data_IF_079723658863
#
_entry.id   IF_079723658863
#
_cell.length_a   1.000
_cell.length_b   1.000
_cell.length_c   1.000
_cell.angle_alpha   90.00
_cell.angle_beta   90.00
_cell.angle_gamma   90.00
#
_symmetry.space_group_name_H-M   'P 1'
#
loop_
_entity.id
_entity.type
_entity.pdbx_description
1 polymer ?
#
# COMPACT_ATOMS: atom_id res chain seq x y z
N UNK A 1 9.37 3.64 -1.07
CA UNK A 1 9.49 5.00 -0.41
C UNK A 1 9.44 6.10 -1.13
N UNK A 2 7.68 6.25 -2.32
CA UNK A 2 7.26 7.56 -2.51
C UNK A 2 6.69 8.38 -1.49
N UNK A 3 6.16 7.65 -0.96
CA UNK A 3 5.52 8.45 0.44
C UNK A 3 6.37 9.61 1.04
N UNK A 4 7.92 9.13 1.31
CA UNK A 4 8.86 10.12 1.65
C UNK A 4 8.84 11.06 1.02
N UNK A 5 9.10 11.11 -0.23
CA UNK A 5 9.28 11.80 -0.91
C UNK A 5 7.73 12.74 -1.58
N UNK A 6 7.01 12.45 -1.13
CA UNK A 6 5.71 12.85 -1.36
C UNK A 6 5.63 13.98 -0.28
N UNK A 7 6.18 13.56 1.41
CA UNK A 7 5.86 14.64 2.37
C UNK A 7 7.04 15.72 2.56
N UNK A 8 8.19 15.42 1.97
CA UNK A 8 9.11 16.61 1.67
C UNK A 8 9.53 17.43 0.70
N UNK A 9 8.77 16.83 -0.39
CA UNK A 9 8.73 18.17 -1.62
C UNK A 9 7.84 18.71 -1.72
N UNK A 10 8.51 20.40 -1.76
CA UNK A 10 7.75 21.41 -1.96
C UNK A 10 6.85 21.39 -2.88
N UNK A 11 7.37 20.74 -4.44
CA UNK A 11 6.57 20.69 -5.73
C UNK A 11 5.12 19.77 -5.73
N UNK A 12 5.35 18.71 -5.13
CA UNK A 12 4.30 17.53 -4.72
C UNK A 12 2.90 18.03 -4.62
N UNK A 13 2.19 17.92 -5.14
CA UNK A 13 0.73 17.96 -4.71
C UNK A 13 0.01 16.95 -5.02
N UNK A 14 0.42 16.34 -5.82
CA UNK A 14 -0.37 15.19 -6.03
C UNK A 14 0.95 13.37 -6.27
N UNK A 15 0.44 12.62 -5.63
CA UNK A 15 1.49 11.09 -5.65
C UNK A 15 -0.10 10.21 -6.25
N UNK A 16 0.80 9.38 -7.02
CA UNK A 16 0.34 8.39 -6.95
C UNK A 16 1.63 7.05 -6.42
N UNK A 17 1.46 6.20 -5.62
CA UNK A 17 2.21 4.90 -4.73
C UNK A 17 1.52 3.72 -5.93
N UNK A 18 2.47 3.21 -6.37
CA UNK A 18 1.90 1.61 -6.56
C UNK A 18 2.44 0.44 -5.71
N UNK A 19 1.41 -0.04 -5.33
CA UNK A 19 1.97 -1.43 -4.16
C UNK A 19 2.53 -0.64 -3.27
N UNK A 20 1.76 0.18 -2.61
CA UNK A 20 2.09 0.75 -1.20
C UNK A 20 2.21 0.10 0.12
N UNK A 21 3.01 0.23 0.73
CA UNK A 21 3.47 -0.49 1.85
C UNK A 21 4.34 0.63 3.08
N UNK A 22 4.06 0.90 4.41
CA UNK A 22 5.21 0.94 5.20
C UNK A 22 5.32 0.41 6.00
N UNK A 23 6.11 0.67 7.26
CA UNK A 23 5.87 -0.46 8.64
C UNK A 23 7.14 -1.51 8.56
N UNK A 24 7.76 -1.44 7.79
CA UNK A 24 9.11 -3.32 7.01
C UNK A 24 8.99 -3.79 8.45
N UNK A 25 8.81 -3.58 9.45
CA UNK A 25 8.48 -4.39 10.94
C UNK A 25 7.35 -5.85 10.92
N UNK A 26 6.22 -4.76 9.83
CA UNK A 26 5.09 -6.18 9.35
C UNK A 26 5.66 -6.60 8.19
N UNK A 27 5.69 -5.58 7.48
CA UNK A 27 6.27 -5.91 6.03
C UNK A 27 6.77 -6.93 5.50
N UNK A 28 8.59 -6.99 6.01
CA UNK A 28 9.04 -8.07 5.29
C UNK A 28 9.08 -9.63 5.99
N UNK A 29 8.35 -9.73 6.90
CA UNK A 29 8.15 -11.15 7.11
C UNK A 29 7.24 -11.67 6.41
N UNK A 30 6.68 -10.83 5.66
CA UNK A 30 5.58 -11.58 4.52
C UNK A 30 5.64 -10.47 3.40
N UNK A 31 7.28 -10.96 2.68
CA UNK A 31 7.10 -10.14 1.50
C UNK A 31 8.48 -11.67 1.08
N UNK A 32 8.25 -11.80 0.03
CA UNK A 32 8.59 -13.58 -0.86
C UNK A 32 10.50 -12.91 -1.04
N UNK A 33 10.66 -11.70 -1.34
CA UNK A 33 11.73 -11.22 -1.47
C UNK A 33 12.64 -10.66 -0.43
N UNK A 34 11.77 -10.99 1.07
CA UNK A 34 13.00 -11.15 2.01
C UNK A 34 13.39 -13.08 2.32
N UNK A 35 12.73 -12.98 1.59
CA UNK A 35 12.93 -14.88 2.25
C UNK A 35 14.38 -15.76 2.16
N UNK A 36 15.16 -14.85 1.00
CA UNK A 36 16.84 -14.69 0.88
C UNK A 36 17.54 -14.23 2.12
N UNK A 37 17.01 -13.17 2.61
CA UNK A 37 17.99 -12.11 3.25
C UNK A 37 17.68 -13.00 5.14
N UNK A 38 16.03 -13.15 5.22
CA UNK A 38 15.88 -14.00 6.79
C UNK A 38 16.97 -14.87 6.96
N UNK A 39 16.93 -16.03 5.30
CA UNK A 39 18.09 -17.19 5.35
C UNK A 39 19.28 -16.89 6.01
N UNK A 40 19.66 -15.20 6.03
CA UNK A 40 21.31 -15.24 6.31
C UNK A 40 21.21 -14.80 8.21
N UNK A 41 19.76 -14.12 8.56
CA UNK A 41 19.50 -13.66 10.05
C UNK A 41 19.75 -15.11 10.80
N UNK A 42 18.56 -16.58 10.25
CA UNK A 42 18.72 -17.34 11.16
C UNK A 42 19.47 -18.27 11.89
N UNK A 43 21.07 -18.24 11.17
CA UNK A 43 22.11 -18.68 12.28
C UNK A 43 22.06 -18.04 12.97
N UNK A 44 22.36 -16.68 13.60
CA UNK A 44 22.56 -16.27 14.16
C UNK A 44 21.39 -15.62 14.98
N UNK A 45 20.39 -15.78 14.53
CA UNK A 45 18.54 -15.54 15.16
C UNK A 45 17.58 -16.51 14.64
N UNK A 46 17.98 -17.52 15.64
CA UNK A 46 17.16 -18.84 14.84
C UNK A 46 15.92 -18.61 15.31
N UNK A 47 15.60 -18.00 16.65
CA UNK A 47 13.82 -17.60 17.08
C UNK A 47 13.51 -16.74 15.94
N UNK A 48 12.24 -16.86 15.14
CA UNK A 48 11.40 -16.00 14.56
C UNK A 48 10.93 -14.82 15.62
N UNK A 49 10.78 -14.25 16.51
CA UNK A 49 10.41 -13.81 17.65
C UNK A 49 11.60 -12.53 17.56
N UNK A 50 13.09 -13.44 18.05
CA UNK A 50 13.94 -12.45 17.43
C UNK A 50 14.43 -11.78 16.26
N UNK A 51 14.30 -12.66 15.45
CA UNK A 51 14.40 -11.33 14.33
C UNK A 51 12.76 -10.79 14.05
N UNK A 52 11.79 -10.91 14.36
CA UNK A 52 10.74 -10.05 14.33
C UNK A 52 11.35 -9.13 15.71
N UNK A 53 11.67 -8.98 16.59
CA UNK A 53 12.10 -7.47 17.30
C UNK A 53 13.24 -6.96 16.73
N UNK A 54 14.05 -7.91 15.95
CA UNK A 54 15.01 -6.68 16.10
C UNK A 54 15.23 -5.87 14.68
N UNK A 55 14.05 -6.73 13.51
CA UNK A 55 13.45 -5.99 12.75
C UNK A 55 12.76 -4.72 13.16
N UNK A 56 11.50 -4.57 13.85
CA UNK A 56 11.13 -3.95 15.07
C UNK A 56 12.00 -3.03 15.27
N UNK A 57 13.30 -3.02 15.92
CA UNK A 57 14.19 -2.12 15.91
C UNK A 57 14.78 -1.55 14.75
N UNK A 58 14.98 -1.73 14.23
CA UNK A 58 15.78 -1.85 12.63
C UNK A 58 14.70 -0.47 12.10
N UNK A 59 13.56 -1.19 12.28
CA UNK A 59 12.92 -0.02 11.92
C UNK A 59 12.76 1.59 11.87
N UNK A 60 12.75 1.67 13.22
CA UNK A 60 13.30 3.11 14.19
C UNK A 60 14.30 3.83 13.74
N UNK A 61 15.47 2.84 12.56
CA UNK A 61 16.82 3.63 11.90
C UNK A 61 15.85 4.16 10.66
N UNK A 62 15.20 2.96 10.02
CA UNK A 62 14.94 3.18 8.15
C UNK A 62 13.72 4.23 8.59
N UNK A 63 13.04 4.76 9.84
CA UNK A 63 11.56 5.48 9.37
C UNK A 63 12.62 6.89 8.98
N UNK A 64 13.80 7.41 9.56
CA UNK A 64 14.52 8.45 8.67
C UNK A 64 14.35 8.51 7.85
N UNK A 65 14.01 7.81 6.34
CA UNK A 65 14.48 7.67 5.22
C UNK A 65 13.27 6.69 4.63
N UNK A 66 12.37 6.36 4.87
CA UNK A 66 11.05 5.59 4.46
C UNK A 66 9.69 6.32 4.84
N UNK A 67 8.72 5.73 4.21
CA UNK A 67 7.26 6.36 4.85
C UNK A 67 6.77 6.07 5.62
N UNK A 68 6.94 5.27 6.34
CA UNK A 68 6.93 5.50 7.96
C UNK A 68 7.17 6.53 9.13
N UNK A 69 8.32 6.63 8.74
CA UNK A 69 8.72 8.18 9.34
C UNK A 69 7.50 9.64 9.01
N UNK A 70 7.24 9.43 7.73
CA UNK A 70 6.92 10.61 6.97
C UNK A 70 5.48 10.65 6.20
N UNK A 71 4.88 9.50 6.75
CA UNK A 71 3.72 9.62 6.54
C UNK A 71 2.35 10.65 6.69
N UNK A 72 2.62 10.66 7.96
CA UNK A 72 1.66 11.84 8.75
C UNK A 72 2.01 13.19 8.53
N UNK A 73 3.14 13.27 7.76
CA UNK A 73 3.57 14.75 7.14
C UNK A 73 3.20 15.05 5.49
N UNK A 74 2.70 14.18 5.08
CA UNK A 74 1.63 14.45 4.05
C UNK A 74 0.51 15.07 4.15
N UNK A 75 -0.02 14.84 5.28
CA UNK A 75 -1.37 14.99 5.82
C UNK A 75 -1.84 15.96 6.82
N UNK A 76 -1.58 15.44 7.77
CA UNK A 76 -1.77 15.86 9.21
C UNK A 76 -1.06 16.84 10.23
N UNK A 77 0.49 16.86 9.45
CA UNK A 77 1.44 17.57 10.17
C UNK A 77 2.35 17.83 8.98
N UNK A 78 2.38 19.18 8.03
CA UNK A 78 3.05 19.11 6.58
C UNK A 78 3.87 19.64 7.39
N UNK A 79 5.45 19.02 6.78
CA UNK A 79 6.79 19.85 6.96
C UNK A 79 6.76 21.53 6.70
N UNK A 80 7.99 22.51 7.11
CA UNK A 80 7.76 23.73 6.56
C UNK A 80 7.96 23.59 5.86
N UNK A 81 7.85 24.96 4.43
CA UNK A 81 7.91 25.06 3.16
C UNK A 81 7.32 24.04 2.39
N UNK A 82 6.33 23.13 2.84
CA UNK A 82 5.83 22.03 1.93
C UNK A 82 4.50 22.21 1.56
N UNK A 83 3.56 21.92 0.60
CA UNK A 83 2.34 21.74 0.39
C UNK A 83 1.38 21.49 1.68
N UNK A 84 0.02 21.91 1.94
CA UNK A 84 -0.42 21.21 3.03
C UNK A 84 -1.84 20.78 1.98
N UNK A 85 -1.66 20.98 1.51
CA UNK A 85 -3.01 20.27 0.38
C UNK A 85 -2.57 19.13 -0.48
N UNK A 86 -1.90 18.45 -0.38
CA UNK A 86 -1.33 16.79 -0.67
C UNK A 86 -2.04 15.78 -0.97
N UNK A 87 -2.38 14.94 -1.76
CA UNK A 87 -3.35 14.11 -1.71
C UNK A 87 -2.35 12.71 -2.60
N UNK A 88 -3.09 11.57 -1.84
CA UNK A 88 -2.64 10.66 -2.55
C UNK A 88 -3.00 9.90 -3.05
N UNK A 89 -3.21 8.78 -4.07
CA UNK A 89 -3.90 7.37 -4.78
C UNK A 89 -2.63 6.27 -4.93
N UNK A 90 -3.21 5.74 -3.78
CA UNK A 90 -2.66 4.47 -3.44
C UNK A 90 -3.13 3.20 -4.58
N UNK A 91 -2.58 2.25 -5.13
CA UNK A 91 -3.34 1.10 -6.14
C UNK A 91 -2.32 0.16 -5.25
N UNK A 92 -2.98 -0.97 -4.49
CA UNK A 92 -2.71 -2.19 -4.40
C UNK A 92 -2.71 -3.29 -4.73
N UNK A 93 -1.62 -4.12 -5.44
CA UNK A 93 -2.07 -5.54 -5.61
C UNK A 93 -3.08 -6.47 -4.89
N UNK A 94 -3.97 -7.10 -4.81
CA UNK A 94 -4.63 -7.39 -3.88
C UNK A 94 -3.68 -9.44 -3.67
N UNK A 95 -3.59 -9.86 -2.98
CA UNK A 95 -2.90 -10.82 -2.71
C UNK A 95 -1.37 -11.05 -3.02
N UNK A 96 -0.71 -9.64 -2.88
CA UNK A 96 1.09 -9.20 -3.72
C UNK A 96 1.68 -10.46 -2.92
N UNK A 97 2.65 -10.68 -3.22
CA UNK A 97 3.61 -11.52 -2.80
C UNK A 97 4.92 -10.40 -2.20
N UNK A 98 5.29 -9.57 -2.60
CA UNK A 98 5.91 -8.50 -2.15
C UNK A 98 5.88 -7.96 -1.47
N UNK A 99 4.35 -7.29 -1.61
CA UNK A 99 3.92 -6.40 -0.42
C UNK A 99 2.56 -6.16 0.11
N UNK A 100 2.45 -7.07 1.08
CA UNK A 100 0.96 -6.90 1.97
C UNK A 100 0.25 -6.17 2.26
N UNK A 101 -1.15 -6.37 1.72
CA UNK A 101 -2.24 -4.93 1.41
C UNK A 101 -2.46 -4.71 3.38
N UNK A 102 -2.15 -5.30 4.04
CA UNK A 102 -1.85 -4.93 5.35
C UNK A 102 -0.92 -3.52 5.77
N UNK A 103 0.10 -3.56 5.22
CA UNK A 103 0.44 -2.48 5.43
C UNK A 103 0.27 -1.35 4.43
N UNK A 104 -0.66 -1.18 3.40
CA UNK A 104 -1.15 -0.39 2.61
C UNK A 104 -2.33 0.23 3.73
N UNK A 105 -2.93 -0.80 4.21
CA UNK A 105 -4.21 0.12 4.94
C UNK A 105 -3.62 0.67 6.15
N UNK A 106 -2.46 0.26 6.73
CA UNK A 106 -1.43 0.90 7.76
C UNK A 106 -1.11 2.25 7.51
N UNK A 107 -1.08 2.27 6.25
CA UNK A 107 -0.30 3.57 5.05
C UNK A 107 -2.03 4.37 5.07
N UNK A 108 -2.59 3.75 4.09
CA UNK A 108 -3.91 4.40 4.24
C UNK A 108 -4.93 5.06 5.54
N UNK A 109 -4.19 4.49 6.91
CA UNK A 109 -5.36 4.72 8.08
C UNK A 109 -4.06 5.94 8.43
N UNK A 110 -2.80 5.62 8.14
CA UNK A 110 -2.16 6.85 8.81
C UNK A 110 -1.96 8.32 8.11
N UNK A 111 -2.36 7.82 6.64
CA UNK A 111 -2.70 9.33 5.70
C UNK A 111 -4.04 9.68 6.15
N UNK A 112 -4.85 9.26 6.42
CA UNK A 112 -6.17 9.55 6.48
C UNK A 112 -7.16 10.04 5.19
N UNK A 113 -6.36 8.50 4.64
CA UNK A 113 -7.30 8.07 3.09
C UNK A 113 -8.66 7.62 3.06
N UNK A 114 -9.07 7.57 2.19
CA UNK A 114 -10.80 6.90 2.11
C UNK A 114 -10.57 5.72 1.11
N UNK A 115 -11.12 5.18 1.17
CA UNK A 115 -11.01 3.13 0.38
C UNK A 115 -12.05 3.10 -0.60
N UNK A 116 -11.94 2.99 -2.05
CA UNK A 116 -12.94 2.59 -2.73
C UNK A 116 -12.97 1.09 -2.74
N UNK A 117 -14.74 0.92 -2.33
CA UNK A 117 -15.47 0.13 -3.00
C UNK A 117 -16.42 -0.33 -3.73
N UNK A 118 -16.41 -1.72 -4.10
CA UNK A 118 -16.61 -2.59 -3.45
C UNK A 118 -14.53 -2.88 -3.34
N UNK A 119 -14.30 -3.75 -2.40
CA UNK A 119 -12.76 -3.65 -2.72
C UNK A 119 -12.11 -5.22 -3.69
N UNK A 120 -12.94 -5.71 -3.24
CA UNK A 120 -12.84 -7.06 -4.44
C UNK A 120 -14.09 -7.70 -4.28
N UNK A 121 -14.30 -8.80 -5.50
CA UNK A 121 -15.27 -9.27 -5.47
C UNK A 121 -15.72 -10.08 -4.56
N UNK A 122 -17.27 -10.37 -4.19
CA UNK A 122 -17.84 -11.26 -3.21
C UNK A 122 -17.03 -12.41 -3.05
N UNK A 123 -16.79 -12.92 -1.60
CA UNK A 123 -16.07 -14.49 -1.13
C UNK A 123 -14.82 -13.89 -1.22
N UNK A 124 -13.99 -13.16 -1.95
CA UNK A 124 -12.68 -13.39 -2.10
C UNK A 124 -11.39 -12.45 -1.26
N UNK A 125 -12.42 -11.65 -0.12
CA UNK A 125 -11.78 -11.10 1.43
C UNK A 125 -12.47 -12.01 2.32
N UNK A 126 -11.41 -12.77 2.98
CA UNK A 126 -12.60 -13.11 4.54
C UNK A 126 -12.13 -12.44 6.00
N UNK A 127 -11.91 -11.09 5.40
CA UNK A 127 -12.07 -9.83 6.79
C UNK A 127 -13.09 -9.67 7.10
N UNK A 128 -13.71 -9.88 8.01
CA UNK A 128 -14.98 -9.46 9.04
C UNK A 128 -15.34 -7.61 8.15
N UNK A 129 -14.46 -7.24 8.33
CA UNK A 129 -14.79 -5.86 7.96
C UNK A 129 -13.66 -5.25 6.56
N UNK A 130 -13.98 -5.82 5.35
CA UNK A 130 -12.93 -5.28 4.72
C UNK A 130 -12.48 -3.91 4.48
N UNK A 131 -10.99 -3.56 4.64
CA UNK A 131 -10.61 -2.32 4.55
C UNK A 131 -11.02 -1.85 6.24
N UNK A 132 -11.38 -2.36 7.18
CA UNK A 132 -11.27 -1.79 8.37
C UNK A 132 -11.24 -0.30 8.98
N UNK A 133 -12.03 0.41 9.56
CA UNK A 133 -11.47 1.88 10.00
C UNK A 133 -11.12 2.94 8.42
N UNK A 134 -11.20 2.57 7.50
CA UNK A 134 -11.57 3.19 6.54
C UNK A 134 -12.44 3.75 5.80
N UNK A 135 -13.09 5.01 5.77
CA UNK A 135 -14.31 5.59 5.29
C UNK A 135 -14.40 4.99 3.85
N UNK A 136 -15.37 5.52 3.04
CA UNK A 136 -16.07 5.08 1.25
C UNK A 136 -15.37 6.33 0.56
N UNK A 137 -14.80 6.19 -0.32
CA UNK A 137 -14.39 7.20 -0.84
C UNK A 137 -15.43 7.78 -2.18
N UNK A 138 -16.03 9.08 -2.20
CA UNK A 138 -17.34 9.32 -3.68
C UNK A 138 -16.24 9.53 -4.81
N UNK A 139 -16.68 10.03 -6.02
CA UNK A 139 -16.52 10.37 -7.49
C UNK A 139 -16.52 11.61 -7.11
N UNK A 140 -15.27 12.33 -7.73
CA UNK A 140 -14.61 13.34 -7.51
C UNK A 140 -13.89 14.22 -6.13
N UNK A 141 -13.34 13.01 -5.09
CA UNK A 141 -12.81 13.80 -4.35
C UNK A 141 -11.30 13.80 -4.25
N UNK A 142 -11.38 15.29 -3.43
CA UNK A 142 -9.95 15.27 -3.49
C UNK A 142 -8.78 14.89 -2.72
N UNK A 143 -9.01 13.79 -1.96
CA UNK A 143 -8.66 13.59 -1.01
C UNK A 143 -7.58 12.52 -1.04
N UNK A 144 -6.79 11.67 -0.10
CA UNK A 144 -6.11 10.85 -0.16
C UNK A 144 -7.17 9.37 -0.47
N UNK A 145 -6.45 8.24 -1.58
CA UNK A 145 -7.47 7.22 -1.73
C UNK A 145 -6.52 5.95 -2.03
N UNK A 146 -7.16 4.95 -1.47
CA UNK A 146 -6.49 3.30 -1.67
C UNK A 146 -7.92 2.83 -2.23
N UNK A 147 -7.12 2.15 -3.60
CA UNK A 147 -7.67 1.33 -4.52
C UNK A 147 -7.09 -0.12 -4.62
N UNK A 148 -7.88 -0.92 -4.19
CA UNK A 148 -7.11 -2.14 -4.52
C UNK A 148 -8.10 -2.92 -5.81
N UNK A 149 -6.80 -3.74 -6.56
CA UNK A 149 -6.53 -4.31 -7.90
C UNK A 149 -6.55 -5.67 -7.82
N UNK A 150 -7.29 -6.10 -8.31
CA UNK A 150 -7.55 -7.63 -8.26
C UNK A 150 -7.61 -8.26 -10.05
N UNK A 151 -6.33 -9.04 -10.19
CA UNK A 151 -5.90 -10.15 -10.72
C UNK A 151 -6.02 -11.57 -11.10
N UNK A 152 -6.51 -11.63 -9.71
CA UNK A 152 -7.03 -13.24 -9.68
C UNK A 152 -5.95 -14.09 -8.79
N UNK A 153 -5.11 -13.05 -8.09
CA UNK A 153 -4.29 -14.21 -7.23
C UNK A 153 -5.25 -14.78 -6.03
N UNK A 154 -4.55 -15.30 -5.09
CA UNK A 154 -5.15 -15.80 -3.63
C UNK A 154 -5.01 -14.59 -2.88
N UNK A 155 -5.86 -14.61 -1.55
CA UNK A 155 -5.84 -13.59 -0.52
C UNK A 155 -4.25 -14.26 0.27
N UNK A 156 -3.83 -12.82 0.76
CA UNK A 156 -2.61 -13.09 1.79
C UNK A 156 -2.63 -14.68 2.74
N UNK A 157 -1.96 -15.27 2.95
CA UNK A 157 -2.04 -15.85 4.57
C UNK A 157 -2.34 -15.13 5.74
N UNK A 158 -3.08 -15.50 6.50
CA UNK A 158 -3.46 -15.01 8.24
C UNK A 158 -1.83 -14.84 9.36
N UNK A 159 -1.35 -15.90 8.80
CA UNK A 159 0.17 -16.41 9.24
C UNK A 159 0.71 -15.02 8.80
N UNK A 160 1.95 -14.65 9.78
CA UNK A 160 2.90 -14.09 9.01
C UNK A 160 3.84 -14.46 8.49
N UNK A 161 3.45 -15.02 6.69
CA UNK A 161 4.25 -15.66 5.94
C UNK A 161 3.65 -14.51 4.19
N UNK A 162 4.53 -14.44 3.64
CA UNK A 162 4.37 -14.15 2.25
C UNK A 162 3.60 -15.21 1.56
N UNK A 163 2.22 -14.62 0.51
CA UNK A 163 2.31 -15.48 -0.36
C UNK A 163 3.07 -16.24 -1.19
N UNK A 164 2.96 -17.46 -1.46
CA UNK A 164 4.23 -18.05 -2.51
C UNK A 164 3.21 -18.93 -3.67
N UNK A 165 2.22 -19.03 -3.56
CA UNK A 165 0.83 -19.74 -4.80
C UNK A 165 0.45 -19.37 -5.90
N UNK A 166 0.43 -19.54 -7.18
CA UNK A 166 0.22 -18.89 -8.04
C UNK A 166 1.41 -17.72 -8.86
N UNK A 167 1.06 -16.95 -9.54
CA UNK A 167 1.77 -15.98 -10.19
C UNK A 167 1.70 -14.67 -9.50
N UNK A 168 2.89 -13.82 -8.62
CA UNK A 168 3.25 -12.39 -8.37
C UNK A 168 2.14 -11.43 -9.11
N UNK A 169 1.23 -10.76 -8.25
CA UNK A 169 0.16 -9.64 -8.95
C UNK A 169 1.02 -8.49 -8.95
N UNK A 170 2.23 -8.59 -8.10
CA UNK A 170 2.93 -6.91 -7.83
C UNK A 170 2.80 -5.78 -9.31
N UNK A 171 2.71 -6.30 -10.12
CA UNK A 171 3.13 -5.81 -11.45
C UNK A 171 1.76 -4.77 -11.57
N UNK A 172 0.84 -5.91 -11.92
CA UNK A 172 -0.68 -6.04 -12.64
C UNK A 172 -1.10 -4.79 -12.68
N UNK A 173 -1.49 -3.79 -11.41
CA UNK A 173 -2.10 -3.04 -11.11
C UNK A 173 -1.41 -1.74 -12.11
N UNK A 174 -0.45 -1.24 -11.99
CA UNK A 174 0.74 0.01 -12.94
C UNK A 174 0.71 -0.71 -14.34
N UNK A 175 0.66 -1.82 -15.03
CA UNK A 175 0.55 -2.19 -16.26
C UNK A 175 -0.70 -2.26 -17.48
N UNK A 176 -1.53 -2.70 -15.87
CA UNK A 176 -3.20 -1.87 -16.35
C UNK A 176 -3.24 -1.14 -16.86
N UNK A 177 -4.39 -0.65 -18.11
CA UNK A 177 -4.37 0.33 -18.91
C UNK A 177 -5.55 1.20 -18.13
N UNK A 178 -6.56 0.71 -17.73
CA UNK A 178 -7.94 1.16 -16.69
C UNK A 178 -6.97 1.50 -15.35
N UNK A 179 -5.95 1.11 -15.15
CA UNK A 179 -5.32 1.52 -13.45
C UNK A 179 -4.75 2.84 -14.01
N UNK A 180 -3.80 2.76 -15.28
CA UNK A 180 -2.64 3.78 -15.73
C UNK A 180 -3.98 5.22 -15.88
N UNK A 181 -5.00 5.20 -16.74
CA UNK A 181 -6.04 6.16 -16.67
C UNK A 181 -6.39 6.59 -15.34
N UNK A 182 -7.18 5.99 -14.31
CA UNK A 182 -6.97 6.61 -13.64
C UNK A 182 -6.05 7.25 -12.44
N UNK A 183 -4.09 6.69 -12.60
CA UNK A 183 -3.38 7.56 -12.25
C UNK A 183 -3.08 9.10 -12.90
N UNK A 184 -3.61 8.57 -14.34
CA UNK A 184 -3.53 10.11 -14.99
C UNK A 184 -4.64 11.09 -14.45
N UNK A 185 -5.84 10.74 -14.17
CA UNK A 185 -6.95 11.85 -14.11
C UNK A 185 -6.84 12.16 -12.33
N UNK A 186 -6.12 11.07 -11.63
CA UNK A 186 -5.63 11.54 -10.40
C UNK A 186 -4.51 12.74 -10.32
N UNK A 187 -3.67 12.55 -11.25
CA UNK A 187 -2.36 13.52 -11.17
C UNK A 187 -2.64 14.89 -11.88
N UNK A 188 -3.53 14.52 -12.99
CA UNK A 188 -3.72 15.96 -13.50
C UNK A 188 -5.12 16.91 -13.64
N UNK A 189 -6.14 15.74 -13.28
CA UNK A 189 -7.47 15.99 -13.12
C UNK A 189 -8.27 16.65 -11.67
N UNK A 190 -7.14 15.82 -10.28
CA UNK A 190 -7.22 16.50 -9.65
C UNK A 190 -7.85 16.02 -8.36
N UNK A 191 -8.82 14.71 -8.92
CA UNK A 191 -10.04 14.19 -8.37
C UNK A 191 -9.69 12.97 -8.43
N UNK A 192 -10.36 11.60 -7.19
CA UNK A 192 -10.50 10.19 -7.74
C UNK A 192 -11.81 10.12 -8.78
N UNK A 193 -11.53 9.40 -9.67
CA UNK A 193 -12.71 8.85 -10.45
C UNK A 193 -12.63 7.35 -10.67
N UNK A 194 -13.95 7.03 -10.31
CA UNK A 194 -14.17 5.67 -10.18
C UNK A 194 -14.02 5.34 -11.84
N UNK A 195 -12.62 4.78 -12.13
CA UNK A 195 -12.64 3.77 -13.41
C UNK A 195 -12.98 2.34 -13.36
N UNK A 196 -14.02 1.74 -12.44
CA UNK A 196 -13.98 0.60 -12.01
C UNK A 196 -15.66 0.07 -12.25
N UNK A 197 -16.46 1.39 -12.48
CA UNK A 197 -17.93 1.54 -12.57
C UNK A 197 -18.75 0.93 -11.38
N UNK A 198 -18.46 0.80 -10.31
CA UNK A 198 -19.08 0.57 -9.07
C UNK A 198 -18.96 -0.89 -9.00
N UNK A 199 -17.87 -1.38 -9.54
CA UNK A 199 -17.64 -2.92 -9.30
C UNK A 199 -15.89 -2.88 -8.74
N UNK A 200 -15.59 -3.94 -8.27
CA UNK A 200 -14.42 -4.41 -7.62
C UNK A 200 -13.19 -4.12 -8.97
N UNK A 201 -12.23 -3.53 -8.38
CA UNK A 201 -11.43 -3.02 -9.58
C UNK A 201 -10.38 -4.16 -10.02
N UNK A 202 -10.21 -4.46 -11.40
CA UNK A 202 -9.67 -5.93 -11.14
C UNK A 202 -8.23 -5.27 -12.89
N UNK A 203 -7.32 -6.60 -12.88
CA UNK A 203 -6.49 -5.85 -13.68
C UNK A 203 -5.97 -6.93 -14.30
N UNK A 204 -5.55 -7.33 -15.48
CA UNK A 204 -5.38 -8.32 -16.11
C UNK A 204 -3.54 -8.67 -15.73
N UNK A 205 -3.23 -10.02 -15.59
CA UNK A 205 -2.37 -10.45 -15.30
C UNK A 205 -1.05 -10.09 -16.17
N UNK A 206 -0.07 -9.33 -15.98
CA UNK A 206 1.14 -8.97 -16.71
C UNK A 206 2.26 -10.21 -17.14
#
# INVERSE_FOLDING_TARGET
>A
MGSAITAVSPDISRAVLGVPGINYSTLLLRSIDFTEYEAVMVPAYPSRRDRSLSISLMQMLWDRGEGGGYINHITRDPLPGTRTDKAVLMHVAWGDHQVSELTAFVEARSLGAKIYRPMVAEGRSQEVTPGWGLEDVAEGDTGSVIVIWDSGAEMIPVEVLPPSVGRDPHGDPRDDKVARSQMAEFLFGGTFTDVCGGQPCTAQQS
#
